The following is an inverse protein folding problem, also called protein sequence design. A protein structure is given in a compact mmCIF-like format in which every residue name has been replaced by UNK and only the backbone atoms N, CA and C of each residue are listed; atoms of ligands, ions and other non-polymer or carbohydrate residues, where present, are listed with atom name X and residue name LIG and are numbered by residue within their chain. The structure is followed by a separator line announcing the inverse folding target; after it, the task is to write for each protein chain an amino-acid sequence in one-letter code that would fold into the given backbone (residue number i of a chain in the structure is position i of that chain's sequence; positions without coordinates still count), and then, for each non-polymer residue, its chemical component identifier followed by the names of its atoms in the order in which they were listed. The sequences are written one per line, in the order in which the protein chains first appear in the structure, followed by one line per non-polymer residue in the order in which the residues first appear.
data_IF_899476102036
#
_entry.id   IF_899476102036
#
_cell.length_a   1.000
_cell.length_b   1.000
_cell.length_c   1.000
_cell.angle_alpha   90.00
_cell.angle_beta   90.00
_cell.angle_gamma   90.00
#
_symmetry.space_group_name_H-M   'P 1'
#
loop_
_entity.id
_entity.type
_entity.pdbx_description
1 polymer ?
#
# COMPACT_ATOMS: atom_id res chain seq x y z
N UNK A 1 5.59 8.58 -9.13
CA UNK A 1 5.44 8.29 -7.78
C UNK A 1 4.13 8.28 -7.32
N UNK A 2 3.81 9.30 -7.05
CA UNK A 2 2.10 9.76 -6.42
C UNK A 2 0.90 9.47 -7.48
N UNK A 3 1.41 10.50 -8.40
CA UNK A 3 0.83 10.43 -9.99
C UNK A 3 0.41 8.80 -10.78
N UNK A 4 2.03 8.34 -10.96
CA UNK A 4 2.01 6.92 -11.23
C UNK A 4 1.29 6.10 -10.74
N UNK A 5 1.56 5.77 -9.91
CA UNK A 5 0.48 5.25 -8.93
C UNK A 5 -1.08 5.54 -8.82
N UNK A 6 -1.36 6.43 -8.97
CA UNK A 6 -2.69 7.11 -9.36
C UNK A 6 -3.54 6.63 -10.53
N UNK A 7 -2.68 6.62 -11.77
CA UNK A 7 -2.78 6.40 -12.97
C UNK A 7 -2.71 4.45 -12.93
N UNK A 8 -1.97 3.45 -12.26
CA UNK A 8 -2.61 2.66 -11.86
C UNK A 8 -3.49 2.24 -11.03
N UNK A 9 -4.21 2.87 -10.17
CA UNK A 9 -5.40 2.91 -9.69
C UNK A 9 -6.76 2.86 -10.27
N UNK A 10 -6.11 3.88 -11.05
CA UNK A 10 -7.55 4.62 -12.33
C UNK A 10 -7.26 3.33 -13.42
N UNK A 11 -6.41 2.86 -13.56
CA UNK A 11 -6.29 1.75 -14.62
C UNK A 11 -6.97 0.21 -14.65
N UNK A 12 -6.84 0.02 -12.86
CA UNK A 12 -7.15 -0.96 -12.40
C UNK A 12 -8.51 -0.93 -12.07
N UNK A 13 -9.50 0.22 -12.07
CA UNK A 13 -10.86 0.41 -12.26
C UNK A 13 -11.45 0.12 -13.61
N UNK A 14 -10.80 1.50 -14.53
CA UNK A 14 -10.91 1.38 -15.93
C UNK A 14 -10.97 -0.29 -16.87
N UNK A 15 -10.02 -0.76 -16.35
CA UNK A 15 -9.90 -2.28 -17.15
C UNK A 15 -11.18 -3.43 -15.93
N UNK A 16 -11.72 -2.83 -15.58
CA UNK A 16 -12.69 -3.64 -14.80
C UNK A 16 -12.19 -4.40 -13.86
N UNK A 17 -10.53 -4.52 -13.31
CA UNK A 17 -10.02 -5.54 -12.45
C UNK A 17 -10.87 -6.07 -11.43
N UNK A 18 -11.09 -4.74 -11.04
CA UNK A 18 -12.14 -5.17 -9.51
C UNK A 18 -13.52 -6.20 -9.68
N UNK A 19 -14.30 -5.98 -10.61
CA UNK A 19 -15.44 -6.76 -11.12
C UNK A 19 -14.47 -8.48 -11.43
N UNK A 20 -13.86 -8.27 -11.87
CA UNK A 20 -12.74 -9.92 -12.54
C UNK A 20 -12.08 -10.07 -11.27
N UNK A 21 -11.63 -9.56 -9.99
CA UNK A 21 -11.34 -10.33 -9.00
C UNK A 21 -12.24 -10.07 -8.08
N UNK A 22 -13.84 -9.15 -7.93
CA UNK A 22 -15.12 -10.03 -6.81
C UNK A 22 -15.65 -11.18 -7.43
N UNK A 23 -15.82 -11.89 -8.74
CA UNK A 23 -16.25 -12.45 -9.65
C UNK A 23 -14.90 -14.28 -9.82
N UNK A 24 -13.84 -13.58 -9.27
CA UNK A 24 -12.55 -14.40 -9.83
C UNK A 24 -12.64 -15.56 -8.69
N UNK A 25 -11.84 -16.72 -9.45
CA UNK A 25 -11.00 -17.64 -8.61
C UNK A 25 -9.86 -17.17 -7.25
N UNK A 26 -9.80 -17.99 -6.10
CA UNK A 26 -8.40 -17.47 -5.44
C UNK A 26 -6.97 -17.62 -6.47
N UNK A 27 -6.84 -17.93 -7.74
CA UNK A 27 -5.99 -17.60 -8.42
C UNK A 27 -5.93 -16.98 -8.87
N UNK A 28 -7.17 -16.17 -9.71
CA UNK A 28 -7.53 -15.13 -10.24
C UNK A 28 -7.17 -13.84 -9.69
N UNK A 29 -7.86 -14.29 -8.42
CA UNK A 29 -7.55 -12.66 -7.49
C UNK A 29 -5.83 -12.69 -6.91
N UNK A 30 -5.59 -13.70 -6.74
CA UNK A 30 -3.73 -13.63 -6.35
C UNK A 30 -3.21 -13.09 -8.26
N UNK A 31 -3.41 -13.68 -9.06
CA UNK A 31 -2.85 -13.00 -10.30
C UNK A 31 -3.15 -10.99 -10.33
N UNK A 32 -4.36 -11.25 -10.28
CA UNK A 32 -4.67 -9.59 -10.37
C UNK A 32 -3.80 -8.71 -9.40
N UNK A 33 -3.74 -9.09 -8.08
CA UNK A 33 -3.15 -8.46 -6.86
C UNK A 33 -1.83 -8.43 -7.32
N UNK A 34 -1.43 -9.48 -7.78
CA UNK A 34 0.41 -9.11 -8.17
C UNK A 34 0.40 -8.48 -9.25
N UNK A 35 -0.23 -8.64 -10.62
CA UNK A 35 0.01 -7.76 -11.35
C UNK A 35 -0.29 -6.14 -11.17
N UNK A 36 -0.95 -5.99 -10.07
CA UNK A 36 -1.27 -4.08 -9.36
C UNK A 36 -0.16 -3.90 -8.41
N UNK A 37 0.38 -4.83 -7.78
CA UNK A 37 2.19 -4.96 -6.93
C UNK A 37 2.98 -4.92 -7.96
N UNK A 38 3.05 -5.61 -8.80
CA UNK A 38 3.99 -5.01 -9.46
C UNK A 38 4.25 -4.18 -10.55
N UNK A 39 3.04 -3.19 -10.72
CA UNK A 39 3.02 -1.77 -11.29
C UNK A 39 3.27 -0.86 -10.29
N UNK A 40 2.81 -1.17 -9.22
CA UNK A 40 3.22 -0.41 -7.96
C UNK A 40 4.52 0.13 -7.69
N UNK A 41 5.08 -1.24 -7.75
CA UNK A 41 6.75 -1.26 -7.06
C UNK A 41 7.43 -0.76 -8.04
N UNK A 42 7.01 -1.53 -9.27
CA UNK A 42 7.92 -0.65 -10.46
C UNK A 42 8.03 0.79 -10.18
N UNK A 43 6.57 1.55 -10.28
CA UNK A 43 6.86 3.06 -10.23
C UNK A 43 7.26 3.46 -9.14
N UNK A 44 7.12 3.15 -8.03
CA UNK A 44 7.88 3.45 -6.36
C UNK A 44 9.27 2.98 -6.77
N UNK A 45 10.21 2.25 -7.48
CA UNK A 45 11.37 1.96 -7.61
C UNK A 45 11.97 1.04 -6.51
N UNK A 46 11.14 0.41 -5.91
CA UNK A 46 11.34 -0.17 -4.66
C UNK A 46 11.48 -2.01 -5.36
N UNK A 47 12.06 -2.98 -4.18
CA UNK A 47 12.49 -4.65 -4.80
C UNK A 47 11.80 -5.43 -3.60
N UNK A 48 10.77 -5.22 -3.04
CA UNK A 48 10.20 -5.63 -1.89
C UNK A 48 9.72 -6.79 -2.43
N UNK A 49 9.23 -7.68 -2.29
CA UNK A 49 8.76 -9.11 -2.71
C UNK A 49 6.99 -9.13 -1.70
N UNK A 50 6.11 -9.52 -2.49
CA UNK A 50 4.83 -9.60 -1.88
C UNK A 50 4.23 -11.06 -1.53
N UNK A 51 4.12 -11.42 -0.41
CA UNK A 51 3.40 -12.84 0.12
C UNK A 51 2.14 -12.43 0.50
N UNK A 52 0.96 -13.60 0.60
CA UNK A 52 -0.02 -13.84 1.70
C UNK A 52 0.39 -14.69 2.35
N UNK A 53 0.00 -14.32 3.65
CA UNK A 53 0.07 -15.31 4.48
C UNK A 53 -0.93 -15.21 5.90
N UNK A 54 -1.23 -15.94 6.75
CA UNK A 54 -2.29 -16.09 7.21
C UNK A 54 -1.61 -15.55 8.88
N UNK A 55 -2.70 -13.90 8.75
CA UNK A 55 -2.05 -13.33 10.13
C UNK A 55 -3.41 -13.33 11.03
N UNK A 56 -3.42 -12.31 12.63
CA UNK A 56 -4.62 -12.39 13.19
C UNK A 56 -5.62 -11.35 12.35
N UNK A 57 -6.56 -10.94 12.75
CA UNK A 57 -7.67 -10.78 11.92
C UNK A 57 -7.30 -9.29 12.15
N UNK A 58 -6.68 -8.42 12.92
CA UNK A 58 -6.29 -7.27 13.74
C UNK A 58 -4.98 -6.45 12.22
N UNK A 59 -4.21 -7.67 12.23
CA UNK A 59 -2.91 -7.50 11.17
C UNK A 59 -3.33 -7.30 9.92
N UNK A 60 -3.54 -6.39 9.16
CA UNK A 60 -4.43 -6.27 7.82
C UNK A 60 -2.75 -6.31 6.73
N UNK A 61 -1.88 -6.11 7.02
CA UNK A 61 0.02 -6.15 6.41
C UNK A 61 1.18 -5.79 7.35
N UNK A 62 1.75 -5.91 6.87
CA UNK A 62 3.18 -5.53 7.43
C UNK A 62 4.78 -5.60 5.99
N UNK A 63 5.25 -4.59 6.10
CA UNK A 63 6.63 -4.14 5.61
C UNK A 63 7.21 -4.60 6.43
N UNK A 64 8.65 -5.44 6.17
CA UNK A 64 9.40 -6.00 7.18
C UNK A 64 10.92 -5.68 6.03
N UNK A 65 12.03 -4.78 6.46
CA UNK A 65 12.93 -4.03 5.66
C UNK A 65 13.90 -5.66 5.79
N UNK A 66 14.10 -6.54 6.61
CA UNK A 66 15.10 -7.40 6.68
C UNK A 66 15.34 -8.43 6.07
N UNK A 67 13.68 -8.28 5.09
CA UNK A 67 13.48 -9.59 4.11
C UNK A 67 13.24 -8.85 2.93
N UNK A 68 12.79 -7.57 3.14
CA UNK A 68 12.19 -6.81 1.86
C UNK A 68 11.17 -7.19 1.75
N UNK A 69 10.17 -7.62 2.36
CA UNK A 69 9.08 -8.13 2.19
C UNK A 69 7.66 -7.88 2.42
N UNK A 70 6.61 -7.74 1.78
CA UNK A 70 5.61 -7.00 2.18
C UNK A 70 4.84 -8.43 2.10
N UNK A 71 4.19 -8.42 3.22
CA UNK A 71 3.24 -9.52 4.15
C UNK A 71 1.95 -9.06 4.25
N UNK A 72 0.81 -9.51 3.67
CA UNK A 72 -0.53 -9.36 3.40
C UNK A 72 -1.23 -10.80 4.15
N UNK A 73 -2.18 -9.86 4.90
CA UNK A 73 -3.69 -11.35 5.27
C UNK A 73 -3.94 -11.84 4.00
N UNK A 74 -3.89 -13.37 3.87
CA UNK A 74 -4.27 -14.02 3.10
C UNK A 74 -6.27 -13.76 3.26
N UNK A 75 -6.59 -13.66 4.25
CA UNK A 75 -8.02 -13.12 4.41
C UNK A 75 -8.55 -12.42 3.03
N UNK A 76 -7.57 -11.02 2.58
CA UNK A 76 -8.37 -10.26 2.29
C UNK A 76 -8.71 -10.96 0.37
N UNK A 77 -8.04 -12.17 0.23
CA UNK A 77 -8.22 -12.89 -0.88
C UNK A 77 -9.62 -13.30 -0.97
N UNK A 78 -10.20 -13.53 0.55
CA UNK A 78 -11.61 -14.04 0.20
C UNK A 78 -12.73 -13.12 0.07
N UNK A 79 -12.71 -11.97 0.79
CA UNK A 79 -13.07 -10.72 0.53
C UNK A 79 -13.18 -10.07 -1.01
N UNK A 80 -15.12 -9.90 -1.90
CA UNK A 80 -14.93 -9.76 -3.12
C UNK A 80 -14.82 -7.93 -3.24
N UNK A 81 -14.83 -7.39 -2.53
CA UNK A 81 -13.87 -5.96 -2.27
C UNK A 81 -12.51 -5.82 -2.59
N UNK A 82 -12.08 -5.59 -3.06
CA UNK A 82 -10.51 -5.04 -3.33
C UNK A 82 -9.87 -3.92 -2.61
N UNK A 83 -11.13 -3.23 -2.14
CA UNK A 83 -10.19 -1.79 -2.16
C UNK A 83 -9.54 -1.09 -0.67
N UNK A 84 -9.66 -2.23 0.23
CA UNK A 84 -9.01 -2.41 1.42
C UNK A 84 -7.63 -2.89 1.03
N UNK A 85 -7.61 -4.26 0.11
CA UNK A 85 -6.89 -4.79 -0.01
C UNK A 85 -5.22 -4.28 -0.78
N UNK A 86 -5.90 -3.16 -2.11
CA UNK A 86 -4.82 -2.35 -2.79
C UNK A 86 -4.60 -1.49 -2.09
N UNK A 87 -5.22 -0.66 -1.11
CA UNK A 87 -4.65 0.67 0.26
C UNK A 87 -3.71 -0.22 0.79
N UNK A 88 -4.13 -1.22 1.41
CA UNK A 88 -2.70 -1.71 2.31
C UNK A 88 -1.78 -2.15 1.85
N UNK A 89 -1.64 -2.27 0.28
CA UNK A 89 -0.63 -2.74 -0.59
C UNK A 89 0.31 -1.49 -0.68
N UNK A 90 -0.54 -0.01 -1.19
CA UNK A 90 0.07 1.05 -1.24
C UNK A 90 0.78 1.77 -0.10
N UNK A 91 -0.11 0.94 1.15
CA UNK A 91 0.73 1.63 2.64
C UNK A 91 1.75 0.94 2.55
N UNK A 92 1.71 -0.46 2.70
CA UNK A 92 3.02 -1.20 2.62
C UNK A 92 4.08 -0.75 1.95
N UNK A 93 4.01 -0.69 0.61
CA UNK A 93 5.17 -0.14 -0.48
C UNK A 93 5.39 1.01 -0.21
N UNK A 94 4.30 2.16 0.37
CA UNK A 94 5.48 3.38 0.79
C UNK A 94 6.39 3.47 1.81
N UNK A 95 5.95 2.54 3.09
CA UNK A 95 6.99 1.73 3.89
C UNK A 95 8.40 1.24 3.12
N UNK A 96 8.38 0.67 2.33
CA UNK A 96 9.38 -0.18 1.36
C UNK A 96 10.00 1.01 0.81
N UNK A 97 9.54 2.14 0.17
CA UNK A 97 9.96 3.49 -0.50
C UNK A 97 10.83 4.67 0.44
N UNK A 98 10.23 4.05 1.93
CA UNK A 98 10.70 5.21 3.62
C UNK A 98 12.33 5.04 3.46
N UNK A 99 11.98 3.36 3.68
CA UNK A 99 13.52 2.53 3.79
C UNK A 99 14.46 3.03 2.38
N UNK A 100 14.05 2.49 1.42
CA UNK A 100 14.86 3.09 0.21
C UNK A 100 15.03 4.32 0.36
N UNK A 101 14.29 5.51 0.83
CA UNK A 101 14.96 6.85 0.22
C UNK A 101 16.13 7.08 1.35
N UNK A 102 15.73 6.73 2.65
CA UNK A 102 16.51 6.30 3.96
C UNK A 102 17.87 6.23 3.27
N UNK A 103 17.74 4.77 3.16
CA UNK A 103 19.13 3.85 2.46
C UNK A 103 20.22 4.30 1.34
N UNK A 104 19.22 5.00 0.76
CA UNK A 104 19.98 5.63 -1.17
C UNK A 104 19.39 6.86 -1.03
N UNK A 105 19.26 8.05 -0.28
CA UNK A 105 19.44 9.50 -0.83
C UNK A 105 18.93 10.08 -2.06
N UNK A 106 19.79 9.18 -3.08
CA UNK A 106 19.85 9.95 -4.39
C UNK A 106 19.61 8.89 -5.40
N UNK A 107 18.43 7.94 -4.64
CA UNK A 107 17.86 7.25 -5.70
C UNK A 107 16.49 7.63 -5.93
N UNK A 108 15.73 8.50 -5.10
CA UNK A 108 14.90 9.21 -4.93
C UNK A 108 14.84 10.90 -4.50
N UNK A 109 13.47 11.43 -4.79
CA UNK A 109 13.57 12.93 -4.69
C UNK A 109 12.74 12.67 -3.57
N UNK A 110 13.42 12.82 -2.58
CA UNK A 110 12.78 13.26 -0.91
C UNK A 110 13.16 14.25 -0.49
N UNK A 111 13.24 15.16 0.36
CA UNK A 111 13.60 16.28 0.86
C UNK A 111 14.45 16.17 1.93
N UNK A 112 15.52 16.62 2.69
CA UNK A 112 16.44 16.19 3.83
C UNK A 112 15.71 16.06 4.88
N UNK A 113 14.50 16.94 5.59
CA UNK A 113 13.98 17.32 6.02
C UNK A 113 13.02 16.15 6.58
N UNK A 114 12.04 15.53 5.86
CA UNK A 114 10.84 14.52 5.23
C UNK A 114 11.88 13.22 5.73
N UNK A 115 13.24 13.15 4.94
CA UNK A 115 14.14 11.95 5.02
C UNK A 115 15.03 11.82 6.91
N UNK A 116 15.20 12.96 7.01
CA UNK A 116 15.34 12.78 8.59
C UNK A 116 14.55 12.58 9.78
N UNK A 117 12.98 13.02 9.60
CA UNK A 117 11.96 12.74 10.40
C UNK A 117 11.30 11.43 10.20
N UNK A 118 11.49 10.09 9.00
CA UNK A 118 11.13 9.10 8.96
C UNK A 118 12.66 8.16 9.51
N UNK A 119 13.74 8.81 9.23
CA UNK A 119 15.21 8.00 9.76
C UNK A 119 14.63 8.10 11.36
N UNK A 120 14.12 9.00 12.05
CA UNK A 120 14.14 9.36 13.59
C UNK A 120 13.07 8.85 14.04
N UNK A 121 12.05 8.65 13.61
CA UNK A 121 10.42 7.75 13.34
C UNK A 121 10.88 6.33 13.57
N UNK A 122 11.19 5.59 12.59
CA UNK A 122 11.29 4.31 12.37
C UNK A 122 12.47 3.69 13.03
N UNK A 123 13.96 4.29 13.35
CA UNK A 123 14.54 4.07 14.60
C UNK A 123 14.32 4.06 16.20
N UNK A 124 13.11 4.80 16.13
CA UNK A 124 12.22 5.14 17.66
C UNK A 124 10.95 4.55 17.66
N UNK A 125 10.58 3.40 16.31
CA UNK A 125 9.22 3.48 16.05
C UNK A 125 8.41 2.84 17.46
N UNK A 126 6.71 2.71 17.66
CA UNK A 126 6.18 2.70 18.47
C UNK A 126 4.98 1.30 18.01
N UNK A 127 5.03 0.47 18.55
CA UNK A 127 3.83 -0.82 17.98
C UNK A 127 2.55 -0.56 18.48
N UNK A 128 1.67 -0.67 17.53
CA UNK A 128 0.73 -0.24 18.40
C UNK A 128 -0.53 -1.45 19.19
N UNK A 129 0.15 -2.40 19.64
CA UNK A 129 -0.12 -3.16 20.78
C UNK A 129 0.37 -1.93 22.17
N UNK A 130 1.56 -1.10 22.01
CA UNK A 130 1.87 -0.27 23.17
C UNK A 130 1.10 1.00 23.19
N UNK A 131 0.86 1.45 21.99
CA UNK A 131 -0.11 2.70 21.56
C UNK A 131 -0.43 2.88 20.33
N UNK A 132 -1.82 2.66 20.44
CA UNK A 132 -2.42 2.50 19.21
C UNK A 132 -2.37 3.81 18.45
N UNK A 133 -3.08 5.13 19.60
CA UNK A 133 -3.14 6.20 18.80
C UNK A 133 -1.22 6.91 18.56
N UNK A 134 -0.70 6.62 19.99
CA UNK A 134 0.72 6.81 19.04
C UNK A 134 0.97 6.44 18.19
N UNK A 135 0.86 5.23 17.83
CA UNK A 135 1.29 4.55 16.33
C UNK A 135 0.68 4.94 15.49
N UNK A 136 -0.40 5.58 15.15
CA UNK A 136 -1.21 6.22 13.86
C UNK A 136 -0.69 7.40 13.99
N UNK A 137 -0.18 7.93 15.43
CA UNK A 137 -0.03 9.54 14.96
C UNK A 137 1.87 9.79 14.63
N UNK A 138 2.47 8.45 14.25
CA UNK A 138 3.82 8.52 13.75
C UNK A 138 4.33 8.98 12.22
N UNK A 139 5.35 9.96 12.26
CA UNK A 139 5.41 10.72 11.23
C UNK A 139 5.16 9.35 9.37
N UNK A 140 5.94 8.51 9.90
CA UNK A 140 6.01 7.47 8.85
C UNK A 140 4.59 6.74 8.65
N UNK A 141 3.74 6.20 9.51
CA UNK A 141 2.70 5.58 9.34
C UNK A 141 1.55 6.94 9.08
N UNK A 142 1.62 8.08 9.31
CA UNK A 142 0.67 9.63 8.62
C UNK A 142 0.58 9.29 7.05
N UNK A 143 2.80 9.65 7.18
CA UNK A 143 2.63 9.61 5.44
C UNK A 143 2.46 8.25 4.69
N UNK A 144 2.77 6.91 4.89
CA UNK A 144 1.79 6.11 4.38
C UNK A 144 0.40 5.95 4.53
N UNK A 145 -0.31 6.10 4.92
CA UNK A 145 -2.07 6.78 5.22
C UNK A 145 -2.03 7.86 4.10
N UNK A 146 -1.61 9.10 4.25
CA UNK A 146 -1.96 10.01 3.37
C UNK A 146 -1.52 9.72 1.95
N UNK A 147 -0.56 8.84 1.61
CA UNK A 147 0.23 8.48 0.31
C UNK A 147 -1.02 7.44 -0.56
N UNK A 148 -1.22 6.49 0.77
CA UNK A 148 -2.41 5.05 0.09
C UNK A 148 -3.76 5.90 -0.12
N UNK A 149 -4.08 6.81 0.38
CA UNK A 149 -5.63 7.41 0.74
C UNK A 149 -5.86 8.56 -0.78
N UNK A 150 -4.95 9.16 -0.22
CA UNK A 150 -4.51 10.50 -1.69
C UNK A 150 -4.82 9.32 -3.36
N UNK A 151 -3.59 8.35 -3.17
CA UNK A 151 -3.83 7.59 -4.68
C UNK A 151 -4.82 6.83 -4.59
N UNK A 152 -5.49 6.13 -3.87
CA UNK A 152 -6.49 4.97 -3.70
C UNK A 152 -7.86 6.58 -4.56
N UNK A 153 -8.07 7.80 -3.30
CA UNK A 153 -8.80 8.34 -3.88
C UNK A 153 -8.81 9.10 -5.60
N UNK A 154 -7.66 9.90 -5.79
CA UNK A 154 -7.67 10.05 -7.03
C UNK A 154 -7.42 9.35 -8.00
N UNK A 155 -7.56 8.22 -7.96
CA UNK A 155 -7.11 6.79 -9.17
C UNK A 155 -8.96 6.86 -8.97
N UNK A 156 -9.68 6.36 -7.96
CA UNK A 156 -11.04 6.01 -7.79
C UNK A 156 -12.07 7.11 -8.56
N UNK A 157 -11.12 9.03 -8.46
CA UNK A 157 -11.28 10.19 -9.33
C UNK A 157 -12.03 10.01 -10.75
N UNK A 158 -10.21 9.47 -10.63
CA UNK A 158 -10.00 9.65 -12.46
C UNK A 158 -10.68 8.47 -13.21
N UNK A 159 -10.85 7.92 -13.13
CA UNK A 159 -11.89 6.53 -13.51
C UNK A 159 -13.09 6.15 -13.58
N UNK A 160 -13.81 7.90 -12.69
CA UNK A 160 -15.25 7.67 -12.56
C UNK A 160 -15.88 6.41 -11.04
N UNK A 161 -15.27 5.87 -10.72
CA UNK A 161 -15.62 4.93 -9.57
C UNK A 161 -16.16 5.83 -8.38
N UNK A 162 -15.46 6.83 -8.05
CA UNK A 162 -15.87 7.63 -7.10
C UNK A 162 -17.45 7.51 -6.33
N UNK A 163 -18.48 7.07 -7.86
CA UNK A 163 -20.06 7.76 -7.44
C UNK A 163 -20.67 6.54 -6.81
N UNK A 164 -19.83 5.03 -7.02
CA UNK A 164 -20.69 4.17 -6.54
C UNK A 164 -20.74 3.46 -5.24
N UNK A 165 -19.05 4.11 -3.96
CA UNK A 165 -19.12 2.86 -2.82
C UNK A 165 -19.78 3.57 -1.33
N UNK A 166 -19.87 5.46 -1.59
CA UNK A 166 -20.17 5.84 -0.27
C UNK A 166 -21.39 6.50 0.38
N UNK A 167 -22.66 5.59 -0.38
CA UNK A 167 -23.56 5.85 0.37
C UNK A 167 -24.83 4.38 -0.25
N UNK A 168 -24.79 3.08 0.68
CA UNK A 168 -24.86 2.19 0.55
C UNK A 168 -25.12 1.32 1.86
#
# INVERSE_FOLDING_TARGET
MEKECTDIVANFFDEGLNSKYAEGSLEERLNIVNGFYDDVKHSMGICAELEFVNKPPYELGSYSKSSDTISLNSKYLEDADCTSLLDTILHESRHAFQHRAIDNPKSVSVDDKTRESWNINITNYILPIWDFEAYENQPVEKDANEFAENVMTNGLINSNHLNESYYG
#
